data_IF_196645888556
#
_entry.id   IF_196645888556
#
_cell.length_a   1.000
_cell.length_b   1.000
_cell.length_c   1.000
_cell.angle_alpha   90.00
_cell.angle_beta   90.00
_cell.angle_gamma   90.00
#
_symmetry.space_group_name_H-M   'P 1'
#
loop_
_entity.id
_entity.type
_entity.pdbx_description
1 polymer ?
#
# COMPACT_ATOMS: atom_id res chain seq x y z
N UNK A 1 -10.83 9.93 16.26
CA UNK A 1 -10.31 10.03 14.99
C UNK A 1 -10.69 8.95 13.82
N UNK A 2 -11.18 8.51 12.76
CA UNK A 2 -11.68 6.81 12.34
C UNK A 2 -10.38 6.89 11.44
N UNK A 3 -9.77 5.80 12.19
CA UNK A 3 -8.34 5.15 10.99
C UNK A 3 -8.72 3.99 10.36
N UNK A 4 -7.77 4.04 9.34
CA UNK A 4 -8.13 3.16 7.87
C UNK A 4 -7.24 2.16 8.59
N UNK A 5 -7.97 0.76 8.42
CA UNK A 5 -6.99 -0.76 8.47
C UNK A 5 -7.20 -1.19 7.20
N UNK A 6 -7.68 -1.13 6.68
CA UNK A 6 -8.10 -1.34 5.03
C UNK A 6 -8.23 -0.52 3.64
N UNK A 7 -6.86 -0.67 3.00
CA UNK A 7 -7.42 0.74 2.12
C UNK A 7 -7.78 -0.26 0.39
N UNK A 8 -8.77 -0.36 -0.39
CA UNK A 8 -8.58 -0.77 -1.69
C UNK A 8 -8.81 0.29 -2.47
N UNK A 9 -7.75 0.16 -3.82
CA UNK A 9 -7.13 0.82 -5.00
C UNK A 9 -7.19 0.00 -6.56
N UNK A 10 -8.10 -0.57 -6.35
CA UNK A 10 -8.01 -1.70 -7.60
C UNK A 10 -8.34 -0.82 -8.89
N UNK A 11 -7.64 -1.17 -9.78
CA UNK A 11 -7.81 -0.61 -11.32
C UNK A 11 -7.52 0.66 -11.26
N UNK A 12 -6.04 1.63 -10.80
CA UNK A 12 -6.83 2.84 -10.79
C UNK A 12 -5.24 3.34 -11.47
N UNK A 13 -4.56 2.23 -12.04
CA UNK A 13 -3.17 2.28 -12.53
C UNK A 13 -2.03 2.60 -11.85
N UNK A 14 -1.81 2.55 -10.64
CA UNK A 14 -0.93 3.14 -9.64
C UNK A 14 0.44 2.28 -10.24
N UNK A 15 1.18 2.84 -9.83
CA UNK A 15 2.49 2.15 -10.52
C UNK A 15 4.28 2.68 -8.90
N UNK A 16 5.07 2.45 -9.10
CA UNK A 16 5.99 2.08 -7.88
C UNK A 16 6.11 3.18 -6.94
N UNK A 17 5.66 4.54 -7.96
CA UNK A 17 5.79 5.98 -7.40
C UNK A 17 4.87 6.06 -6.30
N UNK A 18 3.58 5.79 -7.19
CA UNK A 18 2.49 6.09 -5.90
C UNK A 18 2.26 5.03 -4.61
N UNK A 19 3.17 3.98 -4.88
CA UNK A 19 4.00 3.16 -3.68
C UNK A 19 5.32 3.81 -2.55
N UNK A 20 5.67 4.62 -3.46
CA UNK A 20 6.48 5.52 -2.55
C UNK A 20 5.88 6.24 -2.04
N UNK A 21 4.96 7.54 -2.66
CA UNK A 21 3.92 8.37 -1.81
C UNK A 21 3.13 7.40 -0.68
N UNK A 22 2.87 6.00 -0.84
CA UNK A 22 1.92 5.90 0.41
C UNK A 22 2.79 5.66 1.79
N UNK A 23 4.19 5.01 1.23
CA UNK A 23 4.74 4.79 2.45
C UNK A 23 5.17 6.09 3.23
N UNK A 24 5.73 7.15 2.38
CA UNK A 24 5.97 8.14 3.41
C UNK A 24 4.76 9.02 3.89
N UNK A 25 3.45 8.49 3.79
CA UNK A 25 2.05 8.97 4.24
C UNK A 25 1.83 8.84 5.54
N UNK A 26 1.92 9.92 6.54
CA UNK A 26 1.41 9.95 7.80
C UNK A 26 0.17 9.78 8.38
N UNK A 27 -0.60 9.54 7.60
CA UNK A 27 -2.01 9.60 7.50
C UNK A 27 -2.51 7.92 7.76
N UNK A 28 -1.76 7.21 7.49
CA UNK A 28 -1.94 5.54 7.25
C UNK A 28 -1.56 4.60 8.38
N UNK A 29 -0.69 5.20 9.98
CA UNK A 29 -0.10 4.36 10.62
C UNK A 29 -0.71 2.91 10.78
N UNK A 30 -2.51 2.90 10.92
CA UNK A 30 -2.95 1.37 11.10
C UNK A 30 -3.02 0.74 10.00
N UNK A 31 -2.69 1.22 8.60
CA UNK A 31 -2.90 0.28 7.86
C UNK A 31 -2.77 -0.86 7.66
N UNK A 32 -3.22 -1.87 7.89
CA UNK A 32 -2.88 -3.46 7.66
C UNK A 32 -3.29 -4.51 6.08
N UNK A 33 -3.75 -3.71 5.43
CA UNK A 33 -4.52 -4.87 4.17
C UNK A 33 -4.38 -3.37 3.14
N UNK A 34 -3.84 -3.47 2.25
CA UNK A 34 -3.89 -2.54 1.04
C UNK A 34 -3.89 -3.59 -0.11
N UNK A 35 -4.95 -3.46 -1.22
CA UNK A 35 -5.70 -3.63 -2.40
C UNK A 35 -5.13 -3.34 -3.16
N UNK A 36 -4.05 -3.43 -4.00
CA UNK A 36 -4.08 -2.67 -5.51
C UNK A 36 -3.98 -3.60 -6.25
N UNK A 37 -4.86 -4.64 -7.03
CA UNK A 37 -5.81 -5.59 -7.21
C UNK A 37 -5.22 -4.68 -8.98
N UNK A 38 -4.76 -5.48 -9.87
CA UNK A 38 -5.01 -4.65 -11.63
C UNK A 38 -4.33 -3.44 -11.30
N UNK A 39 -3.23 -3.21 -10.86
CA UNK A 39 -2.20 -1.81 -11.24
C UNK A 39 -1.01 -2.73 -11.50
N UNK A 40 -0.07 -1.29 -11.96
CA UNK A 40 1.13 -1.54 -12.70
C UNK A 40 2.09 -1.23 -11.21
N UNK A 41 1.91 -1.77 -10.30
CA UNK A 41 3.33 -2.35 -9.36
C UNK A 41 4.01 -3.06 -9.42
N UNK A 42 5.33 -3.20 -9.20
CA UNK A 42 6.47 -3.65 -9.54
C UNK A 42 6.28 -4.63 -8.30
N UNK A 43 6.79 -5.92 -8.22
CA UNK A 43 6.86 -6.66 -6.68
C UNK A 43 8.49 -6.05 -6.31
N UNK A 44 9.44 -5.25 -6.56
CA UNK A 44 10.33 -4.62 -5.81
C UNK A 44 9.58 -3.52 -4.86
N UNK A 45 8.38 -2.76 -5.35
CA UNK A 45 7.60 -1.92 -4.91
C UNK A 45 6.84 -2.41 -3.89
N UNK A 46 6.17 -3.64 -4.21
CA UNK A 46 5.29 -4.08 -3.19
C UNK A 46 6.21 -4.58 -1.98
N UNK A 47 7.27 -5.38 -2.30
CA UNK A 47 8.58 -5.55 -0.97
C UNK A 47 8.86 -4.56 -0.15
N UNK A 48 8.92 -3.26 -0.51
CA UNK A 48 9.59 -2.00 0.05
C UNK A 48 8.23 -1.79 0.73
N UNK A 49 7.09 -1.63 0.44
CA UNK A 49 6.34 -1.19 1.15
C UNK A 49 5.71 -2.02 2.05
N UNK A 50 6.10 -3.35 2.71
CA UNK A 50 6.19 -4.29 3.90
C UNK A 50 7.21 -3.89 4.80
N UNK A 51 7.95 -3.20 4.18
CA UNK A 51 9.41 -2.15 4.73
C UNK A 51 9.28 -0.81 5.47
N UNK A 52 8.05 -0.29 4.95
CA UNK A 52 8.21 0.99 5.28
C UNK A 52 7.60 1.68 7.07
N UNK A 53 8.80 2.26 7.30
CA UNK A 53 8.88 2.35 8.91
C UNK A 53 7.52 3.36 8.76
N UNK A 54 6.89 3.96 8.49
CA UNK A 54 5.73 4.74 8.55
C UNK A 54 4.42 3.79 8.57
N UNK A 55 4.50 2.89 8.15
CA UNK A 55 3.29 1.57 8.06
C UNK A 55 3.69 0.51 8.95
N UNK A 56 3.50 0.68 10.32
CA UNK A 56 4.54 -0.19 11.37
C UNK A 56 3.53 -1.46 11.35
N UNK A 57 1.92 -1.68 11.50
CA UNK A 57 1.27 -2.40 11.04
C UNK A 57 0.69 -3.27 10.15
N UNK A 58 1.71 -2.61 8.58
CA UNK A 58 0.83 -3.14 7.59
C UNK A 58 1.53 -4.75 7.22
N UNK A 59 0.79 -5.66 6.97
CA UNK A 59 0.61 -7.18 7.02
C UNK A 59 0.01 -7.82 5.50
N UNK A 60 -0.51 -6.95 4.63
CA UNK A 60 -1.39 -7.83 3.90
C UNK A 60 -1.29 -6.97 2.49
N UNK A 61 -0.84 -7.07 1.89
CA UNK A 61 -1.10 -7.10 -0.10
C UNK A 61 -1.67 -7.89 -1.15
N UNK A 62 -2.73 -7.20 -1.61
CA UNK A 62 -3.30 -7.87 -2.66
C UNK A 62 -2.51 -6.91 -4.17
N UNK A 63 -2.20 -7.92 -5.38
CA UNK A 63 -1.88 -7.21 -6.27
C UNK A 63 -2.00 -7.69 -7.59
N UNK A 64 -2.27 -9.36 -7.41
CA UNK A 64 -2.46 -10.58 -8.68
C UNK A 64 -3.95 -10.24 -9.37
N UNK A 65 -4.07 -9.95 -10.52
CA UNK A 65 -4.96 -10.31 -11.72
C UNK A 65 -4.18 -10.30 -13.26
#
# INVERSE_FOLDING_TARGET
MRSVEKLSLPHNELDDEAITILMESEVLPNLITLDLYRNRVSQRAAQALKNAPKLPQFKFLQMEG
#
